data_IF_226673941126
#
_entry.id   IF_226673941126
#
_cell.length_a   1.000
_cell.length_b   1.000
_cell.length_c   1.000
_cell.angle_alpha   90.00
_cell.angle_beta   90.00
_cell.angle_gamma   90.00
#
_symmetry.space_group_name_H-M   'P 1'
#
loop_
_entity.id
_entity.type
_entity.pdbx_description
1 polymer ?
#
# COMPACT_ATOMS: atom_id res chain seq x y z
N UNK A 1 -16.54 9.74 -1.20
CA UNK A 1 -17.02 8.11 -0.57
C UNK A 1 -15.51 7.93 -0.42
N UNK A 2 -14.64 7.60 1.01
CA UNK A 2 -13.36 6.95 0.70
C UNK A 2 -13.77 5.18 0.13
N UNK A 3 -12.53 5.20 -0.52
CA UNK A 3 -12.18 3.54 -0.71
C UNK A 3 -11.90 2.50 -0.05
N UNK A 4 -12.15 2.06 1.04
CA UNK A 4 -11.13 1.48 1.84
C UNK A 4 -11.05 -0.27 1.11
N UNK A 5 -9.49 -0.71 1.05
CA UNK A 5 -9.29 -1.60 0.69
C UNK A 5 -8.64 -2.75 2.01
N UNK A 6 -8.57 -3.58 2.12
CA UNK A 6 -8.46 -4.50 3.20
C UNK A 6 -7.70 -5.72 2.34
N UNK A 7 -5.97 -5.24 2.93
CA UNK A 7 -4.85 -6.38 2.42
C UNK A 7 -4.78 -7.09 4.03
N UNK A 8 -4.97 -8.83 3.53
CA UNK A 8 -4.71 -9.24 4.57
C UNK A 8 -3.54 -10.11 4.52
N UNK A 9 -2.59 -10.14 4.79
CA UNK A 9 -1.32 -10.77 4.81
C UNK A 9 0.00 -10.75 4.25
N UNK A 10 1.18 -10.37 4.90
CA UNK A 10 2.40 -9.97 4.26
C UNK A 10 2.96 -11.81 4.20
N UNK A 11 2.64 -12.20 3.06
CA UNK A 11 3.29 -13.84 2.63
C UNK A 11 4.90 -13.88 3.09
N UNK A 12 5.51 -12.83 2.54
CA UNK A 12 7.23 -13.13 2.22
C UNK A 12 7.85 -12.01 3.27
N UNK A 13 8.62 -12.52 4.29
CA UNK A 13 8.89 -11.42 4.74
C UNK A 13 10.82 -12.24 4.34
N UNK A 14 11.11 -11.87 3.39
CA UNK A 14 12.91 -11.89 2.48
C UNK A 14 13.79 -11.61 4.03
N UNK A 15 14.13 -12.93 4.74
CA UNK A 15 15.11 -12.59 5.97
C UNK A 15 16.05 -11.72 5.94
N UNK A 16 16.10 -10.72 5.52
CA UNK A 16 16.96 -9.71 5.65
C UNK A 16 16.41 -8.51 5.36
N UNK A 17 15.06 -8.06 4.49
CA UNK A 17 14.47 -7.00 3.98
C UNK A 17 13.19 -7.13 4.86
N UNK A 18 12.83 -6.38 5.92
CA UNK A 18 11.43 -6.28 6.40
C UNK A 18 10.52 -5.79 5.17
N UNK A 19 10.09 -6.11 4.28
CA UNK A 19 9.68 -5.66 2.43
C UNK A 19 8.12 -6.23 2.85
N UNK A 20 7.38 -5.79 2.06
CA UNK A 20 6.44 -6.46 1.59
C UNK A 20 5.84 -5.81 0.23
N UNK A 21 5.09 -6.22 -0.53
CA UNK A 21 5.18 -5.71 -1.76
C UNK A 21 3.34 -6.71 -2.31
N UNK A 22 2.43 -5.13 -1.72
CA UNK A 22 0.83 -5.79 -2.33
C UNK A 22 0.17 -5.19 -3.40
N UNK A 23 -0.12 -5.59 -4.25
CA UNK A 23 -1.18 -5.27 -5.87
C UNK A 23 -2.75 -5.11 -4.91
N UNK A 24 -3.29 -4.34 -5.53
CA UNK A 24 -4.54 -4.07 -5.11
C UNK A 24 -5.21 -3.08 -6.34
N UNK A 25 -6.41 -2.69 -6.23
CA UNK A 25 -7.43 -1.84 -7.25
C UNK A 25 -7.75 -0.24 -6.47
N UNK A 26 -6.57 0.94 -6.74
CA UNK A 26 -6.99 1.88 -6.82
C UNK A 26 -8.25 2.57 -7.35
N UNK A 27 -9.55 3.65 -6.60
CA UNK A 27 -10.37 4.08 -7.22
C UNK A 27 -9.71 5.87 -7.39
N UNK A 28 -10.73 6.27 -8.36
CA UNK A 28 -10.36 7.82 -8.30
C UNK A 28 -11.11 8.67 -7.10
N UNK A 29 -9.78 9.41 -6.51
CA UNK A 29 -9.78 10.38 -5.31
C UNK A 29 -8.92 9.27 -3.87
N UNK A 30 -9.48 9.76 -2.91
CA UNK A 30 -8.85 8.97 -1.75
C UNK A 30 -9.34 7.79 -1.22
N UNK A 31 -8.12 7.01 -1.08
CA UNK A 31 -8.36 5.57 -0.68
C UNK A 31 -7.63 5.76 0.33
N UNK A 32 -7.94 4.47 1.16
CA UNK A 32 -7.46 3.63 2.52
C UNK A 32 -7.39 2.37 2.54
N UNK A 33 -5.98 2.44 2.34
CA UNK A 33 -4.93 0.46 2.63
C UNK A 33 -5.10 0.35 3.88
N UNK A 34 -5.70 -0.87 4.82
CA UNK A 34 -5.58 -1.56 5.73
C UNK A 34 -4.65 -2.48 5.64
N UNK A 35 -3.70 -2.64 6.28
CA UNK A 35 -2.51 -3.55 6.20
C UNK A 35 -2.50 -4.67 8.14
N UNK A 36 -2.69 -5.87 7.61
CA UNK A 36 -2.48 -6.29 9.01
C UNK A 36 -1.29 -7.51 8.70
N UNK A 37 -0.95 -7.90 9.87
CA UNK A 37 0.32 -9.18 10.12
C UNK A 37 1.35 -8.66 10.47
N UNK A 38 1.34 -7.17 10.51
CA UNK A 38 3.32 -6.96 10.76
C UNK A 38 3.08 -7.92 11.86
N UNK A 39 5.04 -7.75 11.81
CA UNK A 39 5.51 -8.50 13.27
C UNK A 39 5.31 -7.70 14.43
N UNK A 40 5.11 -7.71 15.52
CA UNK A 40 4.48 -7.30 16.89
C UNK A 40 5.90 -6.66 16.99
N UNK A 41 5.85 -5.10 17.73
CA UNK A 41 6.57 -4.27 18.13
C UNK A 41 7.15 -3.59 16.81
N UNK A 42 6.84 -4.17 15.28
CA UNK A 42 7.10 -2.53 14.65
C UNK A 42 7.04 -1.75 14.99
N UNK A 43 8.01 -0.52 14.91
CA UNK A 43 8.55 0.63 15.26
C UNK A 43 7.80 1.56 13.99
N UNK A 44 8.22 1.26 12.92
CA UNK A 44 8.45 2.23 11.83
C UNK A 44 7.60 1.54 10.30
N UNK A 45 7.34 2.08 9.69
CA UNK A 45 6.86 2.12 8.37
C UNK A 45 6.77 2.95 7.13
N UNK A 46 7.72 2.58 6.30
CA UNK A 46 7.47 3.51 4.82
C UNK A 46 6.39 2.81 4.18
N UNK A 47 5.45 3.44 3.31
CA UNK A 47 4.72 2.76 2.40
C UNK A 47 4.84 3.53 0.78
N UNK A 48 5.34 3.53 -0.20
CA UNK A 48 5.15 3.76 -1.35
C UNK A 48 4.27 3.04 -2.59
N UNK A 49 3.10 3.80 -3.44
CA UNK A 49 2.44 3.83 -4.06
C UNK A 49 2.48 3.55 -5.34
N UNK A 50 2.57 2.22 -6.74
CA UNK A 50 2.96 3.19 -7.61
C UNK A 50 2.00 2.40 -8.73
N UNK A 51 1.64 2.95 -9.92
CA UNK A 51 1.00 2.22 -11.21
C UNK A 51 1.49 1.03 -11.23
N UNK A 52 0.63 -0.02 -11.25
CA UNK A 52 0.79 -1.29 -12.05
C UNK A 52 0.41 -1.49 -13.63
N UNK A 53 1.20 -1.87 -14.44
CA UNK A 53 0.26 -2.29 -15.45
C UNK A 53 0.42 -4.34 -15.79
N UNK A 54 -0.64 -4.24 -15.52
CA UNK A 54 -1.10 -6.28 -15.67
C UNK A 54 -0.79 -6.55 -17.20
N UNK A 55 -0.90 -5.96 -18.17
CA UNK A 55 -0.87 -6.65 -19.05
C UNK A 55 0.60 -6.78 -19.46
N UNK A 56 1.85 -6.14 -19.12
CA UNK A 56 3.17 -6.17 -19.23
C UNK A 56 3.80 -6.31 -18.28
N UNK A 57 3.29 -6.81 -17.10
CA UNK A 57 3.84 -7.66 -15.89
C UNK A 57 4.59 -6.09 -14.95
N UNK A 58 4.32 -5.01 -15.29
CA UNK A 58 5.41 -4.11 -14.34
C UNK A 58 5.23 -2.98 -13.96
N UNK A 59 5.97 -2.11 -13.01
CA UNK A 59 5.12 -0.87 -12.56
C UNK A 59 5.21 0.14 -13.51
N UNK A 60 4.17 0.74 -13.72
CA UNK A 60 3.84 1.65 -14.49
C UNK A 60 3.81 3.13 -13.87
N UNK A 61 4.33 4.03 -14.65
CA UNK A 61 4.49 6.03 -14.10
C UNK A 61 4.16 7.14 -14.30
N UNK A 62 2.84 6.75 -15.16
CA UNK A 62 1.51 7.73 -15.58
C UNK A 62 0.57 8.29 -14.03
N UNK A 63 0.16 7.32 -13.26
CA UNK A 63 -0.45 7.34 -12.43
C UNK A 63 0.08 8.15 -11.03
N UNK A 64 -0.31 9.29 -10.44
CA UNK A 64 0.24 9.95 -9.32
C UNK A 64 -0.32 9.54 -8.12
N UNK A 65 0.52 9.22 -7.14
CA UNK A 65 -0.74 8.82 -6.15
C UNK A 65 0.05 9.76 -5.11
N UNK A 66 -0.78 10.80 -3.85
CA UNK A 66 -0.17 11.41 -2.73
C UNK A 66 -0.50 10.50 -1.23
N UNK A 67 0.14 9.74 -0.95
CA UNK A 67 0.38 9.81 0.45
C UNK A 67 -0.14 10.71 1.21
N UNK A 68 -0.99 10.62 1.61
CA UNK A 68 -2.11 11.52 2.93
C UNK A 68 -1.41 11.19 4.23
N UNK A 69 -1.35 9.60 4.84
CA UNK A 69 -1.26 9.27 6.15
C UNK A 69 -0.12 8.24 6.19
N UNK A 70 0.31 8.05 7.19
CA UNK A 70 0.69 6.71 7.81
C UNK A 70 0.91 6.43 8.64
N UNK A 71 0.40 5.75 9.33
CA UNK A 71 0.01 5.29 11.01
C UNK A 71 0.55 3.48 10.92
N UNK A 72 0.95 3.35 11.82
CA UNK A 72 1.10 2.15 13.11
C UNK A 72 -0.28 2.13 13.86
N UNK A 73 -0.39 0.73 14.23
CA UNK A 73 -1.68 0.92 15.03
C UNK A 73 -1.49 -0.70 15.38
N UNK A 74 -2.43 -0.94 17.12
CA UNK A 74 -2.43 -2.59 17.71
C UNK A 74 -0.63 -3.05 18.01
N UNK A 75 0.07 -1.75 18.44
CA UNK A 75 1.39 -2.59 18.98
C UNK A 75 2.13 -2.72 17.89
N UNK A 76 2.20 -1.78 16.41
CA UNK A 76 2.88 -2.10 15.39
C UNK A 76 2.51 -3.43 14.49
N UNK A 77 1.26 -4.57 14.87
CA UNK A 77 1.10 -5.15 13.88
C UNK A 77 -0.28 -4.94 13.10
N UNK A 78 -0.28 -3.66 12.97
CA UNK A 78 -1.14 -3.05 11.62
C UNK A 78 -0.93 -1.53 11.11
N UNK A 79 -1.20 -1.59 9.94
CA UNK A 79 -0.92 0.11 9.43
C UNK A 79 -1.87 0.04 8.74
N UNK A 80 -2.88 1.43 8.72
CA UNK A 80 -3.46 2.64 7.75
C UNK A 80 -2.75 3.25 6.71
N UNK A 81 -2.72 3.14 5.51
CA UNK A 81 -1.85 3.99 4.66
C UNK A 81 -3.20 4.88 4.07
N UNK A 82 -3.24 6.10 4.03
CA UNK A 82 -4.26 7.19 3.22
C UNK A 82 -3.66 8.09 2.00
N UNK A 83 -4.09 7.40 1.05
CA UNK A 83 -3.58 8.24 -0.02
C UNK A 83 -4.60 8.65 -0.90
N UNK A 84 -4.26 9.44 -1.81
CA UNK A 84 -5.43 9.99 -2.86
C UNK A 84 -4.29 9.68 -4.11
N UNK A 85 -5.42 9.13 -4.96
CA UNK A 85 -5.09 9.09 -7.20
C UNK A 85 -5.50 10.32 -7.51
N UNK A 86 -4.38 10.76 -7.82
CA UNK A 86 -4.77 12.07 -8.94
C UNK A 86 -4.90 11.91 -9.86
N UNK A 87 -5.47 12.89 -10.61
CA UNK A 87 -5.81 12.96 -12.45
C UNK A 87 -6.13 11.74 -13.44
N UNK A 88 -7.29 10.95 -12.33
CA UNK A 88 -7.50 9.55 -13.38
C UNK A 88 -8.86 9.48 -12.61
N UNK A 89 -9.60 9.58 -14.02
CA UNK A 89 -11.13 9.16 -13.83
C UNK A 89 -11.94 7.31 -14.03
N UNK A 90 -10.73 7.30 -13.74
CA UNK A 90 -11.35 5.40 -14.06
C UNK A 90 -10.03 4.99 -12.61
N UNK A 91 -10.18 3.29 -12.17
CA UNK A 91 -9.90 2.43 -11.53
C UNK A 91 -8.39 2.06 -11.99
N UNK A 92 -7.44 1.87 -11.62
CA UNK A 92 -6.00 1.38 -11.88
C UNK A 92 -5.75 0.14 -10.76
N UNK A 93 -4.75 -0.60 -11.48
CA UNK A 93 -4.22 -1.91 -10.43
C UNK A 93 -3.13 -0.82 -9.69
N UNK A 94 -2.98 -1.25 -8.85
CA UNK A 94 -1.86 -0.25 -8.06
C UNK A 94 -0.82 -1.07 -7.30
N UNK A 95 0.31 -1.21 -6.67
CA UNK A 95 0.88 -2.08 -5.69
C UNK A 95 1.70 -0.75 -4.63
N UNK A 96 1.25 -1.83 -3.38
CA UNK A 96 2.28 -1.16 -2.08
C UNK A 96 3.78 -1.75 -2.11
N UNK A 97 4.87 -0.60 -1.98
CA UNK A 97 6.12 -1.29 -1.25
C UNK A 97 5.75 -0.57 -0.06
N UNK A 98 6.09 -1.42 0.80
CA UNK A 98 6.24 -1.53 2.53
C UNK A 98 8.06 -1.54 2.28
N UNK A 99 8.42 -0.85 3.64
CA UNK A 99 9.47 -0.82 4.95
C UNK A 99 9.19 -0.89 5.85
N UNK A 100 9.14 -1.98 6.74
CA UNK A 100 8.84 -1.42 8.28
C UNK A 100 10.27 -2.17 9.31
N UNK A 101 9.99 -1.62 10.56
CA UNK A 101 11.44 -2.22 11.80
C UNK A 101 10.72 -2.08 12.85
#
# INVERSE_FOLDING_TARGET
MDNIIEVTEIKSVVRQLNTAVLKFTAKPGTNILNITGLPTGTQVVSAWITEYNEELGMIAGHAIFYTKSVQLYSKGEKCRVIFEMGSYDRNLTAVVTMIFG
#
